data_IF_389434972594
#
_entry.id   IF_389434972594
#
_cell.length_a   1.000
_cell.length_b   1.000
_cell.length_c   1.000
_cell.angle_alpha   90.00
_cell.angle_beta   90.00
_cell.angle_gamma   90.00
#
_symmetry.space_group_name_H-M   'P 1'
#
loop_
_entity.id
_entity.type
_entity.pdbx_description
1 polymer ?
#
# COMPACT_ATOMS: atom_id res chain seq x y z
N UNK A 1 -62.68 5.19 30.04
CA UNK A 1 -61.80 3.93 30.76
C UNK A 1 -61.67 3.15 29.21
N UNK A 2 -60.64 3.56 28.34
CA UNK A 2 -59.95 3.07 27.75
C UNK A 2 -58.08 3.22 27.36
N UNK A 3 -57.95 2.43 27.90
CA UNK A 3 -56.19 2.13 28.28
C UNK A 3 -55.70 2.38 26.93
N UNK A 4 -54.49 3.30 27.12
CA UNK A 4 -53.41 3.30 25.57
C UNK A 4 -53.12 2.17 25.54
N UNK A 5 -52.39 1.39 24.11
CA UNK A 5 -52.17 1.03 24.16
C UNK A 5 -50.83 2.08 22.71
N UNK A 6 -49.94 2.46 23.22
CA UNK A 6 -48.70 3.13 22.43
C UNK A 6 -47.56 2.09 22.16
N UNK A 7 -48.16 1.39 20.56
CA UNK A 7 -47.05 0.53 19.78
C UNK A 7 -46.08 1.37 19.55
N UNK A 8 -45.14 1.21 20.66
CA UNK A 8 -43.47 1.38 20.88
C UNK A 8 -42.78 0.39 19.95
N UNK A 9 -43.05 0.30 18.60
CA UNK A 9 -42.10 -0.53 17.54
C UNK A 9 -40.66 0.57 17.84
N UNK A 10 -39.88 0.15 18.62
CA UNK A 10 -38.52 0.52 18.32
C UNK A 10 -38.49 0.34 17.08
N UNK A 11 -37.71 0.87 15.93
CA UNK A 11 -37.46 0.60 14.51
C UNK A 11 -36.09 -0.47 14.79
N UNK A 12 -36.75 -1.61 14.81
CA UNK A 12 -35.53 -2.97 14.99
C UNK A 12 -34.00 -2.94 14.16
N UNK A 13 -33.20 -2.21 14.56
CA UNK A 13 -32.24 -2.30 13.76
C UNK A 13 -31.39 -3.09 12.89
N UNK A 14 -32.24 -3.76 12.08
CA UNK A 14 -31.73 -5.12 11.31
C UNK A 14 -30.38 -4.57 10.31
N UNK A 15 -29.09 -5.18 10.52
CA UNK A 15 -27.98 -5.14 9.67
C UNK A 15 -28.61 -6.33 8.58
N UNK A 16 -28.82 -5.49 7.43
CA UNK A 16 -28.76 -5.58 6.09
C UNK A 16 -27.80 -6.17 5.47
N UNK A 17 -28.08 -7.21 4.70
CA UNK A 17 -26.69 -7.47 3.67
C UNK A 17 -26.97 -6.53 2.85
N UNK A 18 -25.67 -6.60 1.58
CA UNK A 18 -25.80 -5.51 0.29
C UNK A 18 -26.81 -6.01 -0.65
N UNK A 19 -27.17 -5.24 -1.19
CA UNK A 19 -28.28 -5.23 -2.60
C UNK A 19 -27.66 -6.91 -3.13
N UNK A 20 -28.49 -7.62 -4.06
CA UNK A 20 -27.63 -9.05 -4.20
C UNK A 20 -27.46 -8.49 -5.75
N UNK A 21 -27.62 -7.73 -6.22
CA UNK A 21 -26.78 -6.92 -8.15
C UNK A 21 -25.62 -6.55 -7.69
N UNK A 22 -25.26 -6.04 -6.45
CA UNK A 22 -23.84 -6.00 -6.90
C UNK A 22 -22.51 -6.87 -6.70
N UNK A 23 -23.23 -8.21 -6.19
CA UNK A 23 -21.68 -8.92 -5.95
C UNK A 23 -21.26 -9.44 -7.42
N UNK A 24 -22.15 -9.25 -8.93
CA UNK A 24 -21.58 -9.60 -9.94
C UNK A 24 -20.93 -8.59 -10.80
N UNK A 25 -20.28 -7.25 -10.09
CA UNK A 25 -19.81 -6.06 -11.34
C UNK A 25 -18.22 -5.94 -10.70
N UNK A 26 -17.93 -6.26 -9.01
CA UNK A 26 -16.55 -5.94 -8.90
C UNK A 26 -15.93 -6.76 -7.85
N UNK A 27 -16.22 -8.59 -8.38
CA UNK A 27 -15.24 -9.39 -7.78
C UNK A 27 -13.81 -10.20 -7.82
N UNK A 28 -13.08 -8.76 -8.57
CA UNK A 28 -11.41 -9.14 -8.72
C UNK A 28 -10.69 -9.10 -7.77
N UNK A 29 -11.24 -8.34 -6.45
CA UNK A 29 -9.46 -8.66 -5.11
C UNK A 29 -10.25 -9.16 -4.02
N UNK A 30 -9.02 -9.47 -3.53
CA UNK A 30 -9.31 -9.79 -1.79
C UNK A 30 -9.49 -8.98 -0.78
N UNK A 31 -10.96 -8.50 -1.11
CA UNK A 31 -11.10 -7.09 -0.08
C UNK A 31 -10.66 -7.36 1.68
N UNK A 32 -10.22 -6.11 1.84
CA UNK A 32 -9.91 -6.27 3.33
C UNK A 32 -11.36 -5.87 3.99
N UNK A 33 -11.90 -6.85 4.83
CA UNK A 33 -13.41 -6.77 5.07
C UNK A 33 -13.39 -5.63 6.00
N UNK A 34 -14.26 -4.85 5.66
CA UNK A 34 -14.59 -3.46 6.47
C UNK A 34 -15.80 -3.36 6.91
N UNK A 35 -16.33 -3.56 8.10
CA UNK A 35 -17.75 -3.83 8.55
C UNK A 35 -18.21 -2.26 8.02
N UNK A 36 -19.78 -2.49 7.50
CA UNK A 36 -20.35 -1.21 7.11
C UNK A 36 -21.62 -1.51 7.52
N UNK A 37 -21.65 -0.26 8.50
CA UNK A 37 -23.12 -0.29 9.12
C UNK A 37 -24.28 0.63 8.12
N UNK A 38 -25.72 -0.35 7.96
CA UNK A 38 -26.82 0.27 6.93
C UNK A 38 -27.63 0.34 7.30
N UNK A 39 -27.89 1.49 7.54
CA UNK A 39 -29.51 1.86 7.79
C UNK A 39 -30.76 1.59 7.04
N UNK A 40 -31.43 0.79 7.41
CA UNK A 40 -32.84 0.47 6.69
C UNK A 40 -33.58 1.76 6.70
N UNK A 41 -33.94 1.78 5.48
CA UNK A 41 -34.94 3.31 4.71
C UNK A 41 -35.47 2.73 4.03
N UNK A 42 -35.19 1.78 3.34
CA UNK A 42 -35.90 1.28 2.28
C UNK A 42 -36.55 -0.31 1.83
N UNK A 43 -37.58 -0.42 2.10
CA UNK A 43 -37.78 -2.20 2.06
C UNK A 43 -37.25 -3.06 1.36
N UNK A 44 -36.88 -2.52 -0.25
CA UNK A 44 -36.10 -3.17 -1.19
C UNK A 44 -34.88 -2.85 -1.72
N UNK A 45 -34.42 -2.04 -1.65
CA UNK A 45 -32.90 -1.44 -1.92
C UNK A 45 -31.63 -1.08 -1.36
N UNK A 46 -31.75 -1.82 0.03
CA UNK A 46 -30.44 -1.83 0.23
C UNK A 46 -30.45 -0.63 1.30
N UNK A 47 -30.03 -0.86 2.64
CA UNK A 47 -29.96 0.43 3.36
C UNK A 47 -29.08 1.53 2.94
N UNK A 48 -29.31 2.94 3.67
CA UNK A 48 -28.09 3.71 3.19
C UNK A 48 -26.83 3.24 4.07
N UNK A 49 -25.84 3.62 3.34
CA UNK A 49 -24.33 3.41 4.09
C UNK A 49 -24.20 4.60 5.02
N UNK A 50 -23.52 3.68 5.84
CA UNK A 50 -22.71 4.83 6.88
C UNK A 50 -21.41 4.40 7.30
N UNK A 51 -20.08 4.61 6.15
CA UNK A 51 -18.70 4.10 5.95
C UNK A 51 -18.29 4.63 7.20
N UNK A 52 -17.70 3.41 7.61
CA UNK A 52 -16.33 3.35 8.49
C UNK A 52 -14.87 3.25 7.97
N UNK A 53 -14.19 4.35 7.60
CA UNK A 53 -12.62 4.47 7.23
C UNK A 53 -11.84 4.45 8.23
N UNK A 54 -12.22 5.00 9.04
CA UNK A 54 -11.64 6.11 9.96
C UNK A 54 -11.48 4.84 11.16
N UNK A 55 -10.22 3.90 11.32
CA UNK A 55 -10.15 3.08 12.47
C UNK A 55 -8.93 3.58 12.73
N UNK A 56 -8.76 4.63 13.67
CA UNK A 56 -7.45 5.24 14.62
C UNK A 56 -7.66 4.08 16.09
N UNK A 57 -6.85 3.18 15.12
CA UNK A 57 -6.16 2.24 16.01
C UNK A 57 -4.53 2.52 16.76
N UNK A 58 -4.22 3.54 16.51
CA UNK A 58 -2.72 4.11 16.85
C UNK A 58 -2.74 4.84 17.55
N UNK A 59 -3.67 5.98 18.21
CA UNK A 59 -3.63 6.76 18.86
C UNK A 59 -3.98 5.82 20.56
N UNK A 60 -2.96 6.80 21.43
CA UNK A 60 -2.70 6.11 22.55
C UNK A 60 -4.45 6.67 23.74
N UNK A 61 -5.13 7.70 22.90
CA UNK A 61 -6.66 7.41 23.92
C UNK A 61 -7.80 6.13 23.31
N UNK A 62 -7.29 5.45 22.69
CA UNK A 62 -8.40 4.55 22.03
C UNK A 62 -8.76 4.46 20.32
N UNK A 63 -9.73 2.96 20.44
CA UNK A 63 -9.58 3.20 18.74
C UNK A 63 -10.87 4.26 18.96
N UNK A 64 -10.73 4.54 17.85
CA UNK A 64 -12.16 5.62 17.36
C UNK A 64 -13.07 4.80 16.28
N UNK A 65 -14.13 4.42 16.70
CA UNK A 65 -14.96 3.88 16.16
C UNK A 65 -16.59 4.46 16.09
N UNK A 66 -16.75 4.35 14.47
CA UNK A 66 -18.20 5.10 14.85
C UNK A 66 -19.11 3.98 15.53
N UNK A 67 -19.25 2.91 15.86
CA UNK A 67 -19.97 2.27 16.38
C UNK A 67 -19.75 2.41 18.03
N UNK A 68 -19.11 3.33 18.80
CA UNK A 68 -18.40 3.60 19.73
C UNK A 68 -19.18 5.17 19.67
N UNK A 69 -19.32 5.62 19.10
CA UNK A 69 -19.64 7.02 18.87
C UNK A 69 -21.21 6.95 18.54
N UNK A 70 -21.57 5.96 18.01
CA UNK A 70 -23.34 5.46 17.75
C UNK A 70 -23.79 5.01 18.60
N UNK A 71 -23.14 4.45 19.98
CA UNK A 71 -23.59 3.59 21.07
C UNK A 71 -23.79 4.93 22.24
N UNK A 72 -22.67 5.58 22.25
CA UNK A 72 -22.69 6.83 22.76
C UNK A 72 -23.62 7.80 22.65
N UNK A 73 -24.02 7.67 21.51
CA UNK A 73 -25.42 8.51 20.90
C UNK A 73 -26.51 8.18 21.09
N UNK A 74 -26.54 6.60 20.93
CA UNK A 74 -27.72 6.25 21.35
C UNK A 74 -28.01 5.38 22.80
N UNK A 75 -27.09 5.82 23.42
CA UNK A 75 -27.36 5.67 25.36
C UNK A 75 -28.08 6.94 26.24
N UNK A 76 -28.13 8.08 24.92
CA UNK A 76 -29.27 9.18 25.69
C UNK A 76 -30.44 9.64 24.94
N UNK A 77 -31.50 9.24 25.75
CA UNK A 77 -32.68 8.73 25.43
C UNK A 77 -33.57 10.06 23.99
N UNK A 78 -33.26 10.95 24.74
CA UNK A 78 -33.39 12.44 23.86
C UNK A 78 -32.78 12.00 22.33
N UNK A 79 -31.94 11.96 22.25
CA UNK A 79 -31.34 11.32 20.77
C UNK A 79 -31.95 10.59 20.18
N UNK A 80 -32.08 9.42 20.94
CA UNK A 80 -33.03 8.73 20.04
C UNK A 80 -34.84 9.42 19.87
N UNK A 81 -35.26 10.21 20.31
CA UNK A 81 -36.30 10.93 20.14
C UNK A 81 -36.24 11.68 19.51
N UNK A 82 -34.93 12.35 18.59
CA UNK A 82 -34.86 13.19 17.98
C UNK A 82 -35.36 11.86 16.49
N UNK A 83 -34.30 11.02 16.36
CA UNK A 83 -34.92 9.99 15.70
C UNK A 83 -36.49 9.91 15.41
N UNK A 84 -36.90 9.52 16.33
CA UNK A 84 -38.09 9.13 16.64
C UNK A 84 -39.59 10.00 16.28
N UNK A 85 -39.80 10.51 14.99
CA UNK A 85 -40.90 10.99 14.63
C UNK A 85 -41.54 12.25 15.21
N UNK A 86 -40.95 12.94 16.65
CA UNK A 86 -41.52 13.90 17.52
C UNK A 86 -40.53 15.15 17.42
N UNK A 87 -39.62 15.10 16.12
CA UNK A 87 -39.06 16.52 15.78
C UNK A 87 -39.09 16.89 14.84
N UNK A 88 -39.23 18.34 14.74
CA UNK A 88 -39.59 18.87 13.34
C UNK A 88 -38.65 18.74 12.31
N UNK A 89 -37.64 17.50 12.41
CA UNK A 89 -36.95 17.73 11.31
C UNK A 89 -37.24 16.14 11.07
N UNK A 90 -37.60 15.47 9.72
CA UNK A 90 -37.42 13.71 9.65
C UNK A 90 -35.91 13.21 9.83
N UNK A 91 -36.07 11.90 10.13
CA UNK A 91 -35.45 10.86 10.81
C UNK A 91 -34.75 11.33 9.31
N UNK A 92 -35.09 10.71 7.97
CA UNK A 92 -34.58 10.25 6.92
C UNK A 92 -33.58 11.86 6.72
N UNK A 93 -33.77 12.69 5.84
CA UNK A 93 -32.98 13.28 5.94
C UNK A 93 -31.85 13.90 6.52
N UNK A 94 -31.99 13.60 8.08
CA UNK A 94 -30.53 13.42 8.59
C UNK A 94 -30.03 12.14 8.89
N UNK A 95 -30.27 10.92 8.63
CA UNK A 95 -29.13 9.89 8.36
C UNK A 95 -28.39 10.41 6.94
N UNK A 96 -29.24 10.62 5.97
CA UNK A 96 -28.83 11.33 4.68
C UNK A 96 -27.13 12.44 4.99
N UNK A 97 -27.99 13.34 5.79
CA UNK A 97 -26.96 14.31 6.45
C UNK A 97 -25.60 13.26 7.47
N UNK A 98 -25.89 12.85 7.83
CA UNK A 98 -25.04 11.98 8.70
C UNK A 98 -23.70 11.21 7.84
N UNK A 99 -24.66 10.09 7.01
CA UNK A 99 -23.81 9.76 5.98
C UNK A 99 -23.15 10.51 5.32
N UNK A 100 -23.47 11.79 4.41
CA UNK A 100 -22.68 12.22 4.04
C UNK A 100 -21.52 12.79 4.29
N UNK A 101 -21.99 13.07 5.50
CA UNK A 101 -20.69 13.89 6.58
C UNK A 101 -19.60 12.91 6.67
N UNK A 102 -19.92 12.00 6.86
CA UNK A 102 -19.02 10.68 7.27
C UNK A 102 -17.93 10.00 6.11
N UNK A 103 -19.27 9.92 4.40
CA UNK A 103 -18.45 9.89 3.66
C UNK A 103 -17.03 11.63 2.93
N UNK A 104 -17.38 12.32 3.57
CA UNK A 104 -16.43 13.64 3.65
C UNK A 104 -15.33 13.48 4.50
N UNK A 105 -15.65 13.05 5.64
CA UNK A 105 -14.79 12.91 6.98
C UNK A 105 -13.71 11.72 6.50
N UNK A 106 -14.18 10.25 6.12
CA UNK A 106 -13.44 9.57 5.18
C UNK A 106 -12.54 10.39 4.02
N UNK A 107 -12.98 11.14 3.24
CA UNK A 107 -12.41 11.33 2.08
C UNK A 107 -11.23 12.40 3.13
N UNK A 108 -11.28 13.41 3.68
CA UNK A 108 -10.42 14.11 4.37
C UNK A 108 -9.33 13.30 4.67
N UNK A 109 -9.87 11.91 5.31
CA UNK A 109 -8.59 11.36 5.97
C UNK A 109 -7.62 10.74 4.81
N UNK A 110 -8.59 9.89 3.79
CA UNK A 110 -7.75 9.55 2.96
C UNK A 110 -6.77 10.65 1.83
N UNK A 111 -7.22 12.10 2.02
CA UNK A 111 -6.55 12.89 1.32
C UNK A 111 -5.46 13.44 2.17
N UNK A 112 -5.36 13.48 3.34
CA UNK A 112 -4.45 13.68 4.24
C UNK A 112 -3.30 12.53 4.33
N UNK A 113 -3.61 11.61 4.15
CA UNK A 113 -2.56 10.28 4.10
C UNK A 113 -1.85 9.73 2.77
N UNK A 114 -2.78 10.21 1.37
CA UNK A 114 -2.30 9.90 0.37
C UNK A 114 -1.27 11.52 0.28
N UNK A 115 -1.39 12.71 0.94
CA UNK A 115 -0.75 13.60 0.48
C UNK A 115 0.63 13.78 1.50
N UNK A 116 0.54 12.61 2.80
CA UNK A 116 1.51 12.55 3.20
C UNK A 116 2.20 11.68 2.84
N UNK A 117 2.07 10.74 2.50
CA UNK A 117 2.93 9.72 1.63
C UNK A 117 3.30 10.87 0.38
N UNK A 118 3.25 10.97 -0.12
CA UNK A 118 3.22 12.36 -1.73
C UNK A 118 4.34 12.64 -1.60
N UNK A 119 4.39 13.90 -0.34
CA UNK A 119 4.95 14.91 -0.11
C UNK A 119 6.40 14.74 0.74
N UNK A 120 5.95 13.68 1.78
CA UNK A 120 7.17 13.31 2.55
C UNK A 120 7.53 11.99 2.27
N UNK A 121 6.78 10.77 2.41
CA UNK A 121 7.45 9.58 2.36
C UNK A 121 8.11 9.54 0.67
N UNK A 122 8.13 9.80 0.17
CA UNK A 122 8.44 9.83 -1.37
C UNK A 122 10.09 9.73 -1.39
N UNK A 123 10.71 10.87 -0.86
CA UNK A 123 12.00 10.99 -0.85
C UNK A 123 12.74 10.12 -0.48
N UNK A 124 12.68 9.24 0.70
CA UNK A 124 12.94 8.12 0.86
C UNK A 124 12.21 6.72 0.28
N UNK A 125 12.08 6.37 -0.83
CA UNK A 125 11.06 5.40 -0.71
C UNK A 125 11.50 3.82 -0.20
N UNK A 126 10.67 3.34 0.42
CA UNK A 126 10.79 2.00 0.98
C UNK A 126 9.48 1.39 0.73
N UNK A 127 9.87 0.36 0.21
CA UNK A 127 8.81 -0.84 -0.34
C UNK A 127 7.43 -1.18 0.31
N UNK A 128 7.38 -0.90 1.19
CA UNK A 128 6.34 -0.69 2.43
C UNK A 128 5.46 0.38 1.95
N UNK A 129 5.93 1.68 1.43
CA UNK A 129 4.80 2.73 1.34
C UNK A 129 4.02 2.12 -0.27
N UNK A 130 4.34 1.37 -1.11
CA UNK A 130 3.96 0.63 -2.26
C UNK A 130 2.59 0.27 -1.95
N UNK A 131 2.97 -0.97 -1.12
CA UNK A 131 2.00 -1.76 -0.23
C UNK A 131 0.57 -0.66 0.63
N UNK A 132 0.95 0.20 1.02
CA UNK A 132 0.32 1.18 1.69
C UNK A 132 -0.28 2.02 0.45
N UNK A 133 0.55 2.60 -0.36
CA UNK A 133 -0.72 3.54 -1.11
C UNK A 133 -1.43 2.40 -2.00
N UNK A 134 -1.15 0.74 -2.41
CA UNK A 134 -2.16 -0.30 -2.40
C UNK A 134 -3.60 -0.10 -1.70
N UNK A 135 -3.59 -0.16 -0.59
CA UNK A 135 -4.38 -0.14 0.10
C UNK A 135 -5.02 0.82 0.44
N UNK A 136 -4.54 2.03 -0.01
CA UNK A 136 -5.21 3.68 0.27
C UNK A 136 -6.61 3.14 -0.79
N UNK A 137 -6.06 3.40 -2.12
CA UNK A 137 -6.24 2.69 -3.14
C UNK A 137 -7.59 1.91 -3.43
N UNK A 138 -7.50 0.76 -2.82
CA UNK A 138 -8.23 0.01 -2.47
C UNK A 138 -9.70 0.98 -2.05
N UNK A 139 -9.31 1.66 -0.61
CA UNK A 139 -9.67 2.18 0.13
C UNK A 139 -10.84 3.71 -0.53
N UNK A 140 -9.98 3.88 -1.57
CA UNK A 140 -10.47 5.15 -2.06
C UNK A 140 -11.32 4.45 -2.95
N UNK A 141 -11.01 3.57 -4.19
CA UNK A 141 -11.71 3.06 -5.22
C UNK A 141 -13.13 2.34 -5.17
N UNK A 142 -12.64 1.20 -4.26
CA UNK A 142 -13.32 0.01 -3.63
C UNK A 142 -14.56 0.59 -3.05
N UNK A 143 -14.00 0.65 -2.24
CA UNK A 143 -14.71 1.12 -0.90
C UNK A 143 -15.51 2.64 -1.08
N UNK A 144 -14.85 3.65 -1.00
CA UNK A 144 -15.26 5.50 -1.56
C UNK A 144 -16.30 5.76 -2.18
N UNK A 145 -15.53 5.24 -3.61
CA UNK A 145 -16.02 5.39 -4.85
C UNK A 145 -17.26 4.98 -5.48
N UNK A 146 -17.35 3.44 -4.96
CA UNK A 146 -18.23 2.72 -5.61
C UNK A 146 -19.85 2.49 -4.16
N UNK A 147 -19.24 2.88 -3.09
CA UNK A 147 -20.29 2.83 -1.65
C UNK A 147 -21.00 4.60 -1.47
N UNK A 148 -19.89 4.84 -2.72
CA UNK A 148 -20.90 6.69 -2.57
C UNK A 148 -21.71 6.61 -3.64
N UNK A 149 -21.41 6.41 -4.83
CA UNK A 149 -22.32 5.93 -5.74
C UNK A 149 -23.46 5.25 -5.84
N UNK A 150 -23.23 3.68 -5.07
CA UNK A 150 -24.79 3.21 -4.65
C UNK A 150 -25.57 4.16 -3.59
N UNK A 151 -25.08 4.98 -2.64
CA UNK A 151 -26.06 5.99 -1.99
C UNK A 151 -26.33 7.20 -2.69
N UNK A 152 -25.95 7.54 -3.88
CA UNK A 152 -26.30 8.39 -4.87
C UNK A 152 -27.30 8.21 -5.51
N UNK A 153 -27.29 6.83 -6.33
CA UNK A 153 -28.08 6.02 -7.10
C UNK A 153 -29.62 5.72 -6.67
N UNK A 154 -29.29 5.48 -5.46
CA UNK A 154 -30.45 5.22 -4.38
C UNK A 154 -31.31 6.51 -3.49
N UNK A 155 -31.07 7.51 -4.12
CA UNK A 155 -31.69 9.02 -3.19
C UNK A 155 -33.15 8.46 -3.65
N UNK A 156 -33.96 8.97 -2.29
CA UNK A 156 -35.16 8.94 -2.31
C UNK A 156 -36.11 10.62 -2.74
N UNK A 157 -36.97 10.55 -3.74
CA UNK A 157 -37.30 11.54 -4.11
C UNK A 157 -38.20 12.45 -3.10
N UNK A 158 -38.44 11.69 -2.00
CA UNK A 158 -38.91 12.52 -0.90
C UNK A 158 -37.80 13.28 0.05
N UNK A 159 -36.52 12.76 -0.08
CA UNK A 159 -35.44 13.52 0.48
C UNK A 159 -35.56 15.20 -0.31
N UNK A 160 -35.24 14.96 -1.91
CA UNK A 160 -34.89 15.64 -2.74
C UNK A 160 -36.02 17.07 -2.91
N UNK A 161 -37.24 16.39 -2.23
CA UNK A 161 -38.18 17.03 -2.50
C UNK A 161 -38.45 17.85 -0.98
N UNK A 162 -38.14 17.24 0.32
CA UNK A 162 -37.77 17.82 1.11
C UNK A 162 -36.44 18.80 1.78
N UNK A 163 -35.69 18.84 0.91
CA UNK A 163 -34.48 19.59 0.61
C UNK A 163 -35.24 20.38 -0.12
N UNK A 164 -35.47 20.63 -1.41
CA UNK A 164 -36.53 21.87 -2.50
C UNK A 164 -37.13 22.64 -1.46
N UNK A 165 -38.09 21.94 -0.84
CA UNK A 165 -39.20 22.84 0.20
C UNK A 165 -38.29 23.35 1.58
N UNK A 166 -37.45 23.10 1.74
CA UNK A 166 -36.56 23.68 3.16
C UNK A 166 -35.53 24.81 2.91
N UNK A 167 -35.30 24.75 1.47
CA UNK A 167 -34.66 25.86 0.66
C UNK A 167 -35.12 26.84 0.36
N UNK A 168 -36.43 26.89 -0.31
CA UNK A 168 -37.72 27.72 -0.88
C UNK A 168 -38.12 28.24 0.50
N UNK A 169 -38.77 27.65 1.42
CA UNK A 169 -38.87 28.38 2.80
C UNK A 169 -37.58 29.19 3.56
N UNK A 170 -36.58 28.53 3.34
CA UNK A 170 -35.66 29.52 4.95
C UNK A 170 -34.61 30.13 3.84
N UNK A 171 -34.60 30.19 2.68
CA UNK A 171 -34.05 30.95 1.78
C UNK A 171 -32.66 32.18 1.99
N UNK A 172 -32.28 32.48 2.99
CA UNK A 172 -31.39 33.77 3.04
C UNK A 172 -30.20 33.31 4.19
N UNK A 173 -30.31 32.22 5.08
CA UNK A 173 -28.98 31.97 5.28
C UNK A 173 -27.57 31.07 4.25
N UNK A 174 -26.57 32.07 4.11
CA UNK A 174 -25.43 31.74 3.35
C UNK A 174 -24.81 30.33 2.96
N UNK A 175 -23.68 30.59 1.60
CA UNK A 175 -23.39 29.76 1.14
C UNK A 175 -22.92 27.78 1.41
N UNK A 176 -23.01 28.24 3.38
CA UNK A 176 -22.48 26.76 3.74
C UNK A 176 -24.11 26.11 3.75
N UNK A 177 -25.48 26.60 3.38
CA UNK A 177 -26.94 25.57 3.57
C UNK A 177 -27.14 25.38 2.34
N UNK A 178 -26.36 26.07 0.98
CA UNK A 178 -27.00 25.81 0.14
C UNK A 178 -27.07 24.44 -0.84
N UNK A 179 -26.29 23.48 -0.01
CA UNK A 179 -25.47 22.15 -0.53
C UNK A 179 -26.56 21.22 -0.27
N UNK A 180 -27.28 20.69 -1.58
CA UNK A 180 -28.30 19.26 -1.33
C UNK A 180 -27.22 18.03 -0.96
N UNK A 181 -27.74 17.23 -0.51
CA UNK A 181 -26.72 16.25 0.06
C UNK A 181 -26.11 15.19 -0.81
N UNK A 182 -27.22 15.15 -1.99
CA UNK A 182 -27.21 15.19 -3.25
C UNK A 182 -25.55 15.79 -4.14
N UNK A 183 -26.02 17.38 -4.07
CA UNK A 183 -24.57 17.86 -4.76
C UNK A 183 -23.57 17.38 -3.61
N UNK A 184 -23.43 17.66 -2.11
CA UNK A 184 -22.28 17.15 -1.67
C UNK A 184 -21.61 15.67 -2.23
N UNK A 185 -22.60 14.84 -2.28
CA UNK A 185 -22.03 13.72 -2.76
C UNK A 185 -21.08 13.49 -4.13
N UNK A 186 -21.61 14.45 -5.07
CA UNK A 186 -21.07 14.97 -6.60
C UNK A 186 -20.22 15.55 -6.07
N UNK A 187 -19.86 16.49 -5.30
CA UNK A 187 -18.72 17.51 -5.29
C UNK A 187 -17.74 16.00 -4.70
N UNK A 188 -17.92 15.40 -3.65
CA UNK A 188 -17.36 14.36 -2.82
C UNK A 188 -16.69 13.67 -3.83
N UNK A 189 -17.15 12.79 -4.72
CA UNK A 189 -16.90 11.84 -5.86
C UNK A 189 -15.88 12.85 -7.08
N UNK A 190 -16.67 13.96 -7.21
CA UNK A 190 -15.33 14.76 -7.93
C UNK A 190 -14.13 14.82 -7.32
N UNK A 191 -14.53 15.27 -5.97
CA UNK A 191 -12.94 15.52 -5.15
C UNK A 191 -12.67 14.07 -4.84
N UNK A 192 -12.71 12.76 -5.18
CA UNK A 192 -12.41 11.64 -5.06
C UNK A 192 -11.74 11.51 -5.96
N UNK A 193 -12.08 11.32 -7.19
CA UNK A 193 -11.80 11.15 -8.29
C UNK A 193 -10.25 11.78 -8.94
N UNK A 194 -10.50 13.37 -8.22
CA UNK A 194 -8.70 13.83 -8.26
C UNK A 194 -8.11 13.72 -7.30
N UNK A 195 -8.54 12.81 -6.11
CA UNK A 195 -7.56 12.16 -5.15
C UNK A 195 -6.20 11.13 -5.61
N UNK A 196 -8.10 10.03 -6.66
CA UNK A 196 -7.21 8.92 -6.82
C UNK A 196 -6.54 8.89 -8.60
N UNK A 197 -6.62 10.18 -9.07
CA UNK A 197 -5.74 10.98 -9.87
C UNK A 197 -4.35 11.14 -9.44
N UNK A 198 -4.13 11.89 -8.20
CA UNK A 198 -2.67 11.89 -7.83
C UNK A 198 -2.34 10.53 -6.33
N UNK A 199 -3.09 9.97 -6.58
CA UNK A 199 -2.13 8.74 -6.04
C UNK A 199 -1.67 7.93 -7.04
N UNK A 200 -2.24 8.05 -8.51
CA UNK A 200 -2.20 7.42 -9.63
C UNK A 200 -0.40 8.07 -10.00
N UNK A 201 -0.57 9.24 -10.07
CA UNK A 201 0.58 9.84 -10.33
C UNK A 201 2.13 9.76 -8.88
N UNK A 202 1.67 9.66 -7.70
CA UNK A 202 2.44 9.12 -6.85
C UNK A 202 2.66 8.05 -6.71
N UNK A 203 2.08 7.03 -7.42
CA UNK A 203 2.38 5.42 -7.33
C UNK A 203 3.60 5.20 -8.71
N UNK A 204 3.32 6.09 -9.76
CA UNK A 204 4.23 6.07 -10.77
C UNK A 204 5.65 6.93 -10.45
N UNK A 205 5.79 7.84 -9.48
CA UNK A 205 6.88 8.67 -9.25
C UNK A 205 7.53 7.42 -7.71
N UNK A 206 6.97 7.00 -7.23
CA UNK A 206 7.75 5.87 -6.38
C UNK A 206 8.53 5.00 -7.21
N UNK A 207 7.37 4.17 -8.29
CA UNK A 207 8.09 3.21 -9.03
C UNK A 207 9.27 3.90 -9.84
N UNK A 208 9.37 4.96 -10.09
CA UNK A 208 10.35 5.92 -10.59
C UNK A 208 11.49 5.83 -9.58
N UNK A 209 11.17 6.28 -8.82
CA UNK A 209 12.25 6.56 -7.71
C UNK A 209 12.76 5.82 -7.43
N UNK A 210 12.31 4.20 -6.85
CA UNK A 210 13.45 2.99 -6.39
C UNK A 210 13.61 2.17 -7.79
N UNK A 211 12.80 2.14 -9.09
CA UNK A 211 14.00 2.06 -10.31
C UNK A 211 15.11 2.69 -10.60
N UNK A 212 14.93 3.99 -10.22
CA UNK A 212 16.39 5.13 -10.07
C UNK A 212 17.52 4.72 -8.87
N UNK A 213 16.81 4.50 -7.73
CA UNK A 213 17.88 3.86 -6.61
C UNK A 213 18.48 2.42 -7.15
N UNK A 214 17.39 1.22 -7.45
CA UNK A 214 18.05 0.14 -7.83
C UNK A 214 19.38 0.05 -8.77
N UNK A 215 19.05 1.12 -9.94
CA UNK A 215 20.23 0.93 -11.05
C UNK A 215 21.35 2.01 -10.02
N UNK A 216 21.37 2.67 -9.37
CA UNK A 216 22.29 3.29 -8.82
C UNK A 216 23.21 2.03 -7.89
N UNK A 217 22.28 1.20 -6.96
CA UNK A 217 22.88 0.17 -6.49
C UNK A 217 23.45 -0.77 -6.71
N UNK A 218 22.79 -0.96 -8.17
CA UNK A 218 23.58 -2.03 -9.27
C UNK A 218 24.73 -1.52 -9.72
N UNK A 219 24.68 -0.59 -10.47
CA UNK A 219 26.16 0.02 -10.83
C UNK A 219 27.19 -0.10 -9.20
N UNK A 220 26.61 0.29 -8.51
CA UNK A 220 27.85 0.21 -7.46
C UNK A 220 28.54 -1.30 -7.17
N UNK A 221 27.48 -1.78 -7.19
CA UNK A 221 27.65 -3.10 -6.95
C UNK A 221 28.48 -3.81 -7.84
N UNK A 222 28.23 -3.49 -9.20
CA UNK A 222 28.96 -4.01 -10.72
C UNK A 222 30.54 -3.45 -10.29
N UNK A 223 30.86 -1.90 -10.06
CA UNK A 223 31.98 -1.64 -9.75
C UNK A 223 32.90 -2.31 -8.80
N UNK A 224 32.19 -2.45 -7.66
CA UNK A 224 32.61 -3.80 -6.73
C UNK A 224 33.12 -4.88 -7.04
N UNK A 225 32.18 -5.46 -7.92
CA UNK A 225 32.11 -7.04 -8.48
C UNK A 225 33.76 -7.06 -9.05
N UNK A 226 33.62 -6.25 -9.85
CA UNK A 226 34.88 -5.33 -11.32
C UNK A 226 36.05 -5.48 -10.32
N UNK A 227 36.29 -4.51 -9.35
CA UNK A 227 37.08 -4.63 -8.54
C UNK A 227 37.93 -5.75 -8.00
N UNK A 228 36.71 -6.52 -7.34
CA UNK A 228 37.17 -7.95 -6.79
C UNK A 228 37.76 -8.60 -7.92
N UNK A 229 36.70 -8.91 -9.03
CA UNK A 229 37.10 -9.57 -10.12
C UNK A 229 38.92 -8.62 -10.75
N UNK A 230 39.16 -8.21 -10.73
CA UNK A 230 40.70 -7.61 -10.65
C UNK A 230 41.53 -7.71 -9.95
N UNK A 231 41.38 -7.25 -8.51
CA UNK A 231 42.43 -8.14 -7.40
C UNK A 231 42.53 -10.54 -7.62
N UNK A 232 41.35 -10.88 -7.56
CA UNK A 232 41.47 -11.50 -7.98
C UNK A 232 41.85 -12.33 -9.25
N UNK A 233 42.16 -11.50 -10.41
CA UNK A 233 42.96 -11.72 -11.33
C UNK A 233 44.50 -11.66 -11.16
N UNK A 234 45.08 -10.46 -10.33
CA UNK A 234 46.20 -10.38 -9.48
C UNK A 234 46.46 -11.44 -8.89
N UNK A 235 46.03 -11.69 -7.95
CA UNK A 235 46.11 -12.95 -7.47
C UNK A 235 46.59 -14.32 -8.07
N UNK A 236 45.54 -14.76 -8.94
CA UNK A 236 45.86 -15.57 -9.93
C UNK A 236 47.32 -15.81 -10.53
N UNK A 237 47.76 -14.45 -11.39
CA UNK A 237 48.92 -14.45 -12.22
C UNK A 237 49.86 -14.63 -11.16
N UNK A 238 50.07 -14.09 -9.74
CA UNK A 238 51.07 -14.28 -8.47
C UNK A 238 51.06 -15.86 -8.46
N UNK A 239 50.17 -16.29 -8.19
CA UNK A 239 49.68 -17.78 -7.57
C UNK A 239 50.25 -18.93 -8.82
N UNK A 240 50.18 -18.53 -10.02
CA UNK A 240 50.57 -19.09 -11.43
C UNK A 240 51.96 -18.93 -11.63
N UNK A 241 52.44 -17.77 -10.95
CA UNK A 241 54.25 -18.02 -11.05
C UNK A 241 54.81 -18.34 -10.47
N UNK A 242 54.50 -17.83 -9.03
CA UNK A 242 54.98 -18.51 -7.55
C UNK A 242 54.69 -19.63 -7.19
N UNK A 243 53.79 -20.36 -7.62
CA UNK A 243 53.32 -22.11 -6.85
C UNK A 243 54.53 -23.12 -8.05
N UNK A 244 54.62 -22.87 -9.19
CA UNK A 244 55.61 -23.96 -9.69
C UNK A 244 57.11 -23.33 -9.39
N UNK A 245 57.11 -22.36 -9.13
CA UNK A 245 58.52 -21.81 -9.17
C UNK A 245 59.03 -22.22 -7.31
N UNK A 246 58.48 -21.86 -6.49
CA UNK A 246 58.14 -22.71 -5.28
C UNK A 246 58.48 -24.42 -4.89
N UNK A 247 57.81 -24.82 -5.88
CA UNK A 247 57.53 -26.13 -6.25
C UNK A 247 59.24 -26.68 -6.68
N UNK A 248 59.99 -26.19 -7.43
CA UNK A 248 61.24 -26.68 -8.15
C UNK A 248 62.13 -26.09 -7.08
N UNK A 249 61.98 -25.24 -6.04
CA UNK A 249 63.30 -24.72 -4.86
C UNK A 249 62.50 -25.95 -3.62
N UNK A 250 61.37 -25.89 -3.69
CA UNK A 250 60.74 -27.43 -2.84
C UNK A 250 61.47 -28.71 -2.93
N UNK A 251 61.64 -29.06 -4.45
CA UNK A 251 62.39 -30.60 -5.02
C UNK A 251 63.90 -30.51 -4.60
N UNK A 252 64.18 -29.14 -4.78
CA UNK A 252 65.95 -28.85 -4.87
C UNK A 252 66.45 -28.75 -3.22
N UNK A 253 65.19 -27.79 -2.62
CA UNK A 253 65.86 -27.58 -1.14
C UNK A 253 65.95 -29.11 -0.17
N UNK A 254 64.69 -30.45 -0.89
CA UNK A 254 64.68 -31.46 0.23
C UNK A 254 66.27 -31.96 -0.12
N UNK A 255 66.67 -32.08 0.85
CA UNK A 255 68.14 -32.86 1.18
C UNK A 255 68.81 -33.82 0.35
N UNK A 256 69.23 -32.99 -0.79
CA UNK A 256 70.01 -33.23 -1.47
C UNK A 256 71.33 -34.55 -1.20
N UNK A 257 71.13 -35.34 0.16
CA UNK A 257 72.36 -36.50 0.28
C UNK A 257 72.36 -37.27 -1.03
N UNK A 258 71.25 -37.81 -1.53
CA UNK A 258 71.02 -39.00 -2.46
C UNK A 258 71.71 -38.60 -3.37
N UNK A 259 71.86 -37.86 -3.96
CA UNK A 259 71.93 -36.81 -5.03
C UNK A 259 73.43 -36.57 -6.10
N UNK A 260 73.92 -36.47 -4.71
CA UNK A 260 75.45 -35.95 -4.56
C UNK A 260 76.47 -37.39 -4.73
N UNK A 261 75.98 -38.42 -4.04
CA UNK A 261 77.12 -39.47 -4.77
C UNK A 261 76.98 -39.88 -6.45
N UNK A 262 75.62 -39.52 -6.72
CA UNK A 262 75.91 -39.96 -7.96
C UNK A 262 76.71 -39.05 -9.11
N UNK A 263 76.93 -38.32 -8.81
CA UNK A 263 78.00 -37.02 -10.20
C UNK A 263 76.65 -36.59 -10.47
N UNK A 264 75.00 -36.13 -10.63
CA UNK A 264 74.78 -35.52 -11.72
C UNK A 264 75.18 -34.25 -11.66
N UNK A 265 75.14 -33.89 -12.88
CA UNK A 265 75.38 -32.40 -13.46
C UNK A 265 74.60 -31.62 -13.09
N UNK A 266 75.57 -30.33 -12.79
CA UNK A 266 74.67 -29.03 -12.37
C UNK A 266 73.16 -28.63 -13.88
N UNK A 267 73.70 -29.21 -14.79
CA UNK A 267 73.12 -29.47 -15.69
C UNK A 267 71.41 -30.22 -15.95
N UNK A 268 71.36 -30.87 -14.67
CA UNK A 268 69.61 -30.95 -14.20
C UNK A 268 69.07 -30.10 -14.06
N UNK A 269 69.68 -29.51 -13.30
CA UNK A 269 68.97 -27.77 -12.21
C UNK A 269 68.34 -26.89 -13.60
N UNK A 270 69.06 -26.85 -14.84
CA UNK A 270 68.87 -25.88 -15.74
C UNK A 270 67.29 -26.82 -16.25
N UNK A 271 67.70 -27.80 -16.17
CA UNK A 271 66.40 -28.86 -17.32
C UNK A 271 65.36 -28.91 -16.59
N UNK A 272 65.26 -29.23 -15.40
CA UNK A 272 64.11 -28.89 -13.94
C UNK A 272 63.36 -27.25 -14.45
N UNK A 273 64.32 -26.72 -14.63
CA UNK A 273 63.47 -25.03 -14.31
C UNK A 273 63.04 -25.29 -15.82
N UNK A 274 63.34 -25.10 -16.74
CA UNK A 274 63.11 -25.44 -18.24
C UNK A 274 62.05 -26.05 -18.19
N UNK A 275 61.88 -27.39 -17.94
CA UNK A 275 60.27 -27.91 -17.85
C UNK A 275 59.62 -27.44 -16.97
N UNK A 276 59.80 -27.20 -15.77
CA UNK A 276 58.97 -26.32 -15.01
C UNK A 276 58.28 -25.20 -15.21
N UNK A 277 59.01 -24.38 -16.12
CA UNK A 277 58.49 -23.06 -16.75
C UNK A 277 57.49 -23.17 -17.93
N UNK A 278 58.07 -24.42 -18.82
CA UNK A 278 56.92 -24.59 -19.69
C UNK A 278 55.62 -25.34 -19.79
N UNK A 279 56.10 -25.85 -18.83
CA UNK A 279 54.55 -26.92 -18.25
C UNK A 279 53.82 -25.59 -17.25
N UNK A 280 54.35 -24.98 -16.47
CA UNK A 280 53.44 -23.58 -16.24
C UNK A 280 52.64 -22.85 -17.27
N UNK A 281 53.70 -22.66 -18.24
CA UNK A 281 53.44 -21.41 -19.36
C UNK A 281 52.47 -22.05 -20.55
N UNK A 282 52.62 -23.40 -20.55
CA UNK A 282 51.33 -24.18 -21.51
C UNK A 282 49.95 -24.57 -20.44
N UNK A 283 50.01 -24.71 -19.17
CA UNK A 283 48.93 -24.14 -18.34
C UNK A 283 48.22 -23.07 -18.35
N UNK A 284 49.51 -21.75 -18.16
CA UNK A 284 48.45 -20.48 -18.27
C UNK A 284 48.01 -20.13 -19.61
N UNK A 285 48.54 -20.58 -20.56
CA UNK A 285 47.90 -20.26 -22.22
C UNK A 285 46.58 -21.37 -22.63
N UNK A 286 46.30 -22.40 -21.93
CA UNK A 286 45.37 -22.78 -21.61
C UNK A 286 44.34 -22.64 -20.79
N UNK A 287 44.26 -21.95 -19.97
CA UNK A 287 43.41 -21.18 -18.91
C UNK A 287 43.06 -19.62 -19.45
N UNK A 288 43.78 -19.16 -19.80
CA UNK A 288 43.47 -17.80 -20.90
C UNK A 288 42.87 -18.59 -22.37
N UNK A 289 43.01 -19.15 -22.89
CA UNK A 289 42.11 -19.60 -24.44
C UNK A 289 41.04 -20.36 -23.77
N UNK A 290 40.71 -20.63 -22.39
CA UNK A 290 39.51 -21.48 -22.07
C UNK A 290 38.61 -19.95 -21.23
N UNK A 291 39.43 -18.56 -21.03
CA UNK A 291 38.34 -17.36 -20.32
C UNK A 291 38.09 -16.77 -21.64
N UNK A 292 37.99 -16.63 -22.63
CA UNK A 292 37.61 -15.99 -24.08
C UNK A 292 36.43 -16.58 -23.95
#
# INVERSE_FOLDING_TARGET
MKTHVTDNSMPDLFLVDAPLSLQKKYNTFPRRMRPSLRLLYAVNRGGLILPQLLEESNYEDGPYSIFEALKTVFSHGWQCSILSNSSPFPAPPLCYMLSNSLWQTNLQYLTREIQRISFEEIRNPDPKINEMLHDLREDLVSYLISGLSETTENVLETIIDFWNEYRENYGVMQDAMRRTPVSSHHNTLESAAKLEKLLMETSQLLMSSISVQDARMSIEQSQLSNQQALRATQLTILASTCVPLSFVTGVFGMNLKQLNESGLSIWVFFVGIVIATIVTAVIFLALQVHSK
#
